data_IF_940763955194
#
_entry.id   IF_940763955194
#
_cell.length_a   1.000
_cell.length_b   1.000
_cell.length_c   1.000
_cell.angle_alpha   90.00
_cell.angle_beta   90.00
_cell.angle_gamma   90.00
#
_symmetry.space_group_name_H-M   'P 1'
#
loop_
_entity.id
_entity.type
_entity.pdbx_description
1 polymer ?
#
# COMPACT_ATOMS: atom_id res chain seq x y z
N UNK A 1 -9.26 1.80 -5.07
CA UNK A 1 -8.62 0.78 -4.63
C UNK A 1 -9.61 -0.32 -3.87
N UNK A 2 -9.60 -1.37 -3.87
CA UNK A 2 -10.59 -2.53 -3.01
C UNK A 2 -9.89 -3.25 -1.59
N UNK A 3 -9.78 -2.68 -0.51
CA UNK A 3 -9.63 -3.24 0.60
C UNK A 3 -10.20 -3.76 1.78
N UNK A 4 -10.40 -5.15 0.92
CA UNK A 4 -11.18 -6.63 1.69
C UNK A 4 -12.56 -5.80 1.64
N UNK A 5 -13.34 -7.31 2.21
CA UNK A 5 -15.05 -7.07 2.42
C UNK A 5 -15.24 -6.06 3.32
N UNK A 6 -14.95 -6.81 4.63
CA UNK A 6 -15.05 -6.40 5.92
C UNK A 6 -13.85 -5.33 7.02
N UNK A 7 -13.04 -5.88 5.96
CA UNK A 7 -12.05 -5.69 7.04
C UNK A 7 -11.64 -5.72 8.13
N UNK A 8 -12.29 -7.21 8.94
CA UNK A 8 -12.32 -7.89 10.02
C UNK A 8 -12.60 -9.13 10.01
N UNK A 9 -11.55 -10.11 10.89
CA UNK A 9 -11.82 -11.19 11.46
C UNK A 9 -12.94 -11.55 12.81
N UNK A 10 -12.01 -11.04 13.32
CA UNK A 10 -12.53 -11.03 14.72
C UNK A 10 -13.08 -9.80 15.90
N UNK A 11 -11.89 -9.19 15.64
CA UNK A 11 -11.70 -7.77 16.08
C UNK A 11 -12.78 -6.81 15.18
N UNK A 12 -12.59 -5.35 15.44
CA UNK A 12 -13.71 -4.26 15.02
C UNK A 12 -12.96 -4.34 13.65
N UNK A 13 -14.48 -3.60 12.60
CA UNK A 13 -14.19 -3.72 11.57
C UNK A 13 -13.53 -1.92 10.73
N UNK A 14 -12.45 -2.34 9.98
CA UNK A 14 -11.70 -1.31 9.70
C UNK A 14 -10.33 -1.24 10.21
N UNK A 15 -10.13 -1.95 11.29
CA UNK A 15 -8.76 -1.84 12.24
C UNK A 15 -8.59 -3.35 12.27
N UNK A 16 -9.11 -4.06 12.22
CA UNK A 16 -8.32 -5.86 12.53
C UNK A 16 -7.94 -6.33 10.89
N UNK A 17 -7.21 -7.39 10.86
CA UNK A 17 -6.77 -8.13 9.84
C UNK A 17 -8.67 -8.65 9.65
N UNK A 18 -8.09 -9.10 8.15
CA UNK A 18 -9.27 -10.48 7.50
C UNK A 18 -9.36 -11.15 7.07
N UNK A 19 -8.06 -11.30 6.94
CA UNK A 19 -7.60 -13.10 5.85
C UNK A 19 -6.34 -13.48 7.40
N UNK A 20 -5.87 -13.07 7.91
CA UNK A 20 -4.94 -13.11 8.98
C UNK A 20 -5.21 -12.81 10.41
N UNK A 21 -5.09 -14.31 11.30
CA UNK A 21 -5.78 -13.79 12.86
C UNK A 21 -4.01 -13.20 13.22
N UNK A 22 -3.87 -12.25 13.68
CA UNK A 22 -2.45 -11.47 13.99
C UNK A 22 -2.47 -12.15 15.60
N UNK A 23 -3.01 -12.98 16.38
CA UNK A 23 -3.12 -13.15 17.83
C UNK A 23 -1.67 -14.54 17.54
N UNK A 24 -2.42 -15.04 16.44
CA UNK A 24 -1.39 -16.29 16.40
C UNK A 24 -1.13 -16.50 15.39
N UNK A 25 -0.38 -15.61 14.50
CA UNK A 25 0.20 -15.08 13.54
C UNK A 25 0.00 -15.92 12.16
N UNK A 26 -1.02 -16.63 11.51
CA UNK A 26 -1.22 -17.55 10.63
C UNK A 26 -2.21 -17.24 10.15
N UNK A 27 -2.81 -17.28 8.95
CA UNK A 27 -4.11 -17.87 8.16
C UNK A 27 -5.05 -17.81 8.96
N UNK A 28 -6.57 -17.15 9.11
CA UNK A 28 -7.48 -17.63 9.97
C UNK A 28 -7.44 -18.98 9.97
N UNK A 29 -8.85 -19.47 10.92
CA UNK A 29 -9.34 -20.98 10.51
C UNK A 29 -10.58 -20.56 9.73
N UNK A 30 -10.32 -21.99 8.91
CA UNK A 30 -11.36 -22.14 7.49
C UNK A 30 -10.90 -21.18 6.65
N UNK A 31 -9.39 -20.72 6.22
CA UNK A 31 -8.85 -20.18 5.44
C UNK A 31 -8.62 -21.23 4.14
N UNK A 32 -8.82 -20.88 3.21
CA UNK A 32 -9.51 -21.59 1.38
C UNK A 32 -9.43 -20.66 0.64
N UNK A 33 -9.38 -21.45 -0.62
CA UNK A 33 -9.66 -20.57 -1.79
C UNK A 33 -10.74 -19.79 -1.77
N UNK A 34 -11.88 -21.25 -1.34
CA UNK A 34 -13.57 -20.89 -1.42
C UNK A 34 -13.89 -19.83 -0.59
N UNK A 35 -13.22 -19.75 0.63
CA UNK A 35 -13.33 -18.68 1.27
C UNK A 35 -12.94 -16.93 1.06
N UNK A 36 -11.73 -17.25 0.23
CA UNK A 36 -11.12 -15.82 -0.38
C UNK A 36 -11.77 -15.61 -1.53
N UNK A 37 -11.70 -16.38 -2.58
CA UNK A 37 -12.93 -16.16 -3.63
C UNK A 37 -14.25 -15.50 -2.91
N UNK A 38 -15.02 -16.09 -1.98
CA UNK A 38 -16.83 -15.66 -1.66
C UNK A 38 -16.17 -14.23 -0.93
N UNK A 39 -15.56 -14.30 0.00
CA UNK A 39 -15.16 -12.69 0.34
C UNK A 39 -14.83 -11.62 -0.68
N UNK A 40 -13.97 -11.78 -1.51
CA UNK A 40 -14.00 -11.34 -2.79
C UNK A 40 -15.36 -11.16 -3.58
N UNK A 41 -15.83 -11.98 -3.67
CA UNK A 41 -17.25 -11.64 -5.02
C UNK A 41 -18.21 -11.46 -3.95
N UNK A 42 -18.66 -11.10 -2.62
CA UNK A 42 -19.27 -10.52 -1.76
C UNK A 42 -18.98 -9.68 -1.86
N UNK A 43 -17.93 -8.56 -1.91
CA UNK A 43 -17.78 -7.12 -1.88
C UNK A 43 -17.56 -6.72 -3.24
N UNK A 44 -17.20 -7.28 -4.23
CA UNK A 44 -17.76 -6.77 -5.63
C UNK A 44 -18.76 -6.91 -6.00
N UNK A 45 -19.69 -7.67 -5.70
CA UNK A 45 -21.17 -7.65 -5.56
C UNK A 45 -21.65 -6.15 -4.96
N UNK A 46 -20.80 -5.90 -3.88
CA UNK A 46 -21.56 -4.36 -3.54
C UNK A 46 -21.21 -3.08 -4.38
N UNK A 47 -20.01 -3.48 -4.72
CA UNK A 47 -19.30 -2.26 -5.54
C UNK A 47 -20.57 -2.05 -7.09
N UNK A 48 -20.56 -3.53 -7.36
CA UNK A 48 -21.53 -3.72 -8.36
C UNK A 48 -23.12 -2.78 -8.27
N UNK A 49 -23.45 -2.85 -6.77
CA UNK A 49 -25.15 -2.67 -6.90
C UNK A 49 -24.54 -1.03 -6.48
N UNK A 50 -23.82 -0.63 -5.84
CA UNK A 50 -23.22 1.03 -5.83
C UNK A 50 -22.95 1.27 -7.24
N UNK A 51 -22.86 0.79 -8.33
CA UNK A 51 -22.14 1.20 -10.03
C UNK A 51 -20.96 1.84 -9.88
N UNK A 52 -20.39 0.51 -9.06
CA UNK A 52 -19.24 1.03 -8.95
C UNK A 52 -18.07 0.00 -9.22
N UNK A 53 -16.83 0.34 -10.03
CA UNK A 53 -15.40 -0.90 -9.89
C UNK A 53 -14.60 -1.00 -9.72
N UNK A 54 -13.64 -1.75 -9.70
CA UNK A 54 -12.14 -1.19 -9.09
C UNK A 54 -11.38 -2.70 -9.47
N UNK A 55 -10.29 -2.20 -10.23
CA UNK A 55 -9.10 -2.69 -11.09
C UNK A 55 -7.93 -3.18 -9.84
N UNK A 56 -8.10 -2.69 -8.36
CA UNK A 56 -6.82 -2.74 -8.13
C UNK A 56 -7.27 -3.61 -6.40
N UNK A 57 -6.98 -4.47 -5.84
CA UNK A 57 -6.43 -5.32 -5.19
C UNK A 57 -5.50 -4.85 -4.18
N UNK A 58 -6.08 -4.09 -2.72
CA UNK A 58 -5.13 -3.80 -1.76
C UNK A 58 -5.48 -5.04 -0.39
N UNK A 59 -4.38 -5.79 -0.02
CA UNK A 59 -5.02 -7.20 1.02
C UNK A 59 -5.37 -5.84 2.38
N UNK A 60 -5.85 -5.93 2.99
CA UNK A 60 -6.11 -5.95 4.67
C UNK A 60 -4.85 -5.84 5.06
N UNK A 61 -4.47 -4.67 5.48
CA UNK A 61 -2.80 -4.86 6.41
C UNK A 61 -1.65 -5.83 5.91
N UNK A 62 -1.76 -6.24 4.27
CA UNK A 62 -1.05 -6.62 3.60
C UNK A 62 -0.92 -8.15 4.49
N UNK A 63 -1.80 -8.91 4.76
CA UNK A 63 -1.64 -10.08 5.14
C UNK A 63 -2.64 -11.27 5.38
N UNK A 64 -2.79 -11.75 4.39
CA UNK A 64 -3.32 -13.16 3.96
C UNK A 64 -2.71 -14.10 3.65
N UNK A 65 -2.96 -15.33 3.21
CA UNK A 65 -2.01 -16.36 2.93
C UNK A 65 -2.12 -16.30 1.25
N UNK A 66 -0.94 -17.58 1.35
CA UNK A 66 -0.34 -17.67 -0.31
C UNK A 66 -1.42 -18.11 -1.07
N UNK A 67 -2.98 -18.71 -0.05
CA UNK A 67 -4.00 -19.24 -1.21
C UNK A 67 -4.62 -18.36 -1.27
N UNK A 68 -5.03 -17.49 -0.31
CA UNK A 68 -5.90 -16.28 -0.80
C UNK A 68 -5.28 -14.90 -1.51
N UNK A 69 -3.92 -15.32 -2.20
CA UNK A 69 -2.91 -14.22 -2.69
C UNK A 69 -3.29 -14.95 -4.34
N UNK A 70 -3.27 -16.18 -4.24
CA UNK A 70 -3.63 -16.79 -5.55
C UNK A 70 -5.05 -16.61 -6.50
N UNK A 71 -6.15 -16.60 -4.93
CA UNK A 71 -7.41 -15.93 -5.87
C UNK A 71 -7.33 -14.55 -5.74
N UNK A 72 -6.93 -13.87 -5.24
CA UNK A 72 -6.82 -12.16 -5.72
C UNK A 72 -5.74 -11.95 -6.76
N UNK A 73 -4.94 -12.59 -7.33
CA UNK A 73 -4.19 -12.07 -8.55
C UNK A 73 -4.78 -12.61 -9.61
N UNK A 74 -5.54 -14.38 -9.46
CA UNK A 74 -6.72 -14.65 -10.40
C UNK A 74 -7.63 -13.43 -10.84
N UNK A 75 -7.78 -12.79 -9.83
CA UNK A 75 -9.58 -11.57 -10.14
C UNK A 75 -9.10 -10.38 -10.12
N UNK A 76 -8.16 -9.70 -9.61
CA UNK A 76 -7.25 -8.35 -9.65
C UNK A 76 -6.46 -8.41 -10.96
N UNK A 77 -6.71 -7.31 -12.03
CA UNK A 77 -5.34 -7.05 -12.84
C UNK A 77 -4.50 -6.42 -12.14
N UNK A 78 -4.70 -5.72 -10.92
CA UNK A 78 -3.36 -5.25 -9.81
C UNK A 78 -3.68 -5.94 -8.69
N UNK A 79 -2.86 -5.72 -8.05
CA UNK A 79 -2.26 -6.10 -6.27
C UNK A 79 -1.46 -4.60 -6.25
N UNK A 80 -2.30 -3.72 -5.07
CA UNK A 80 -1.39 -3.23 -4.63
C UNK A 80 -1.01 -3.85 -3.07
N UNK A 81 0.42 -4.34 -3.09
CA UNK A 81 1.18 -4.90 -2.27
C UNK A 81 2.70 -4.43 -1.19
N UNK A 82 3.15 -4.55 -0.06
CA UNK A 82 3.67 -4.55 0.90
C UNK A 82 4.78 -5.72 1.43
N UNK A 83 4.13 -6.93 0.87
CA UNK A 83 4.50 -8.23 1.90
C UNK A 83 6.02 -8.81 1.37
N UNK A 84 6.52 -8.37 0.18
CA UNK A 84 7.95 -8.70 0.14
C UNK A 84 8.97 -8.21 0.97
N UNK A 85 8.60 -7.28 2.04
CA UNK A 85 9.33 -7.30 3.08
C UNK A 85 10.72 -6.17 2.04
N UNK A 86 10.32 -5.79 0.94
CA UNK A 86 11.08 -4.78 0.81
C UNK A 86 11.00 -3.31 0.38
N UNK A 87 11.37 -2.60 2.02
CA UNK A 87 11.33 -1.48 1.57
C UNK A 87 11.67 -0.84 0.97
N UNK A 88 11.47 -0.12 -0.13
CA UNK A 88 12.30 0.86 -1.20
C UNK A 88 11.36 2.36 -1.68
N UNK A 89 12.35 3.23 -2.15
CA UNK A 89 11.44 4.20 -2.22
C UNK A 89 11.67 4.52 -3.64
N UNK A 90 11.05 3.27 -3.74
CA UNK A 90 10.31 3.33 -5.62
C UNK A 90 9.33 1.99 -5.81
N UNK A 91 8.77 2.39 -6.99
CA UNK A 91 7.73 1.88 -7.52
C UNK A 91 7.89 0.56 -8.02
N UNK A 92 7.99 -1.15 -7.91
CA UNK A 92 8.25 -2.15 -8.64
C UNK A 92 7.23 -2.82 -8.78
N UNK A 93 7.78 -3.83 -9.88
CA UNK A 93 6.06 -5.05 -10.24
C UNK A 93 7.03 -6.12 -10.23
N UNK A 94 5.95 -7.10 -10.01
CA UNK A 94 6.27 -8.57 -10.27
C UNK A 94 4.66 -9.55 -10.71
N UNK A 95 5.09 -9.74 -11.80
CA UNK A 95 3.47 -10.24 -12.50
C UNK A 95 2.52 -9.00 -12.42
N UNK A 96 1.36 -9.62 -11.86
CA UNK A 96 -0.01 -8.14 -11.69
C UNK A 96 0.29 -7.69 -10.18
N UNK A 97 1.39 -7.67 -9.87
CA UNK A 97 1.71 -6.97 -8.40
C UNK A 97 2.58 -5.84 -8.36
N UNK A 98 1.78 -4.84 -8.01
CA UNK A 98 2.45 -3.26 -7.90
C UNK A 98 2.90 -3.40 -6.14
N UNK A 99 4.18 -3.43 -6.08
CA UNK A 99 4.08 -3.52 -4.89
C UNK A 99 4.70 -1.48 -4.20
N UNK A 100 4.23 -1.51 -3.11
CA UNK A 100 3.89 -0.09 -2.43
C UNK A 100 5.45 0.37 -2.45
N UNK A 101 5.74 1.57 -2.61
CA UNK A 101 7.02 2.23 -2.50
C UNK A 101 6.43 2.46 -0.36
N UNK A 102 8.10 3.14 -0.20
CA UNK A 102 7.82 3.30 0.81
C UNK A 102 7.23 3.98 1.91
N UNK A 103 6.16 3.15 2.94
CA UNK A 103 5.12 3.67 3.46
C UNK A 103 5.42 5.01 4.64
N UNK A 104 4.59 5.95 4.24
CA UNK A 104 4.82 7.06 5.22
C UNK A 104 4.06 7.29 6.44
N UNK A 105 3.26 5.80 6.71
CA UNK A 105 2.52 5.63 7.72
C UNK A 105 1.15 6.70 7.02
N UNK A 106 -0.13 5.98 7.92
CA UNK A 106 -1.54 6.50 8.10
C UNK A 106 -2.01 7.65 8.57
N UNK A 107 -2.63 8.41 8.09
CA UNK A 107 -2.82 10.05 9.06
C UNK A 107 -3.66 9.59 10.29
N UNK A 108 -2.86 9.47 11.53
CA UNK A 108 -3.98 9.09 13.08
C UNK A 108 -3.60 9.97 13.84
N UNK A 109 -2.58 11.01 13.70
CA UNK A 109 -2.69 12.76 14.57
C UNK A 109 -1.58 13.42 13.95
N UNK A 110 -1.92 14.63 14.55
CA UNK A 110 -1.01 15.82 14.19
C UNK A 110 0.56 15.67 14.05
N UNK A 111 1.19 14.62 15.25
CA UNK A 111 2.56 14.02 14.63
C UNK A 111 2.29 13.30 13.80
N UNK A 112 1.57 12.53 13.50
CA UNK A 112 2.17 11.26 12.03
C UNK A 112 1.80 12.60 10.62
N UNK A 113 1.07 13.37 10.47
CA UNK A 113 0.79 14.39 9.46
C UNK A 113 2.50 14.91 9.36
N UNK A 114 3.36 15.63 10.31
CA UNK A 114 4.61 16.34 9.92
C UNK A 114 5.81 14.99 10.13
N UNK A 115 5.21 13.42 10.43
CA UNK A 115 6.38 12.65 9.88
C UNK A 115 5.95 11.97 8.83
N UNK A 116 4.98 12.26 8.04
CA UNK A 116 4.68 12.06 6.95
C UNK A 116 5.59 12.92 5.90
N UNK A 117 5.63 14.38 6.01
CA UNK A 117 6.23 15.34 5.41
C UNK A 117 8.14 15.35 5.54
N UNK A 118 7.68 15.16 6.94
CA UNK A 118 9.22 14.99 7.54
C UNK A 118 10.20 13.42 6.69
N UNK A 119 9.70 12.49 6.39
CA UNK A 119 10.43 11.16 5.98
C UNK A 119 10.57 11.65 4.57
N UNK A 120 9.41 12.07 4.07
CA UNK A 120 9.19 12.16 2.64
C UNK A 120 10.31 13.13 2.09
N UNK A 121 10.38 14.27 3.01
CA UNK A 121 12.05 15.16 2.95
C UNK A 121 13.34 14.72 2.84
N UNK A 122 13.12 13.52 3.72
CA UNK A 122 14.68 12.55 3.95
C UNK A 122 14.94 11.41 2.47
N UNK A 123 13.49 11.15 2.07
CA UNK A 123 13.60 10.08 0.85
C UNK A 123 14.02 11.08 -0.10
N UNK A 124 13.49 12.43 -0.29
CA UNK A 124 13.94 12.88 -1.52
C UNK A 124 15.12 13.56 -1.68
N UNK A 125 16.37 13.65 -0.62
CA UNK A 125 16.95 14.59 -0.34
C UNK A 125 18.39 13.49 -0.67
N UNK A 126 17.62 11.86 -0.36
CA UNK A 126 18.88 10.77 -0.56
C UNK A 126 18.82 10.15 -1.89
N UNK A 127 17.41 10.28 -2.85
CA UNK A 127 16.94 9.55 -3.59
C UNK A 127 17.30 10.43 -5.26
N UNK A 128 17.50 9.80 -5.77
CA UNK A 128 17.07 10.09 -7.47
C UNK A 128 15.70 9.69 -7.80
N UNK A 129 14.71 10.36 -8.16
CA UNK A 129 13.85 10.10 -8.53
C UNK A 129 12.57 9.14 -7.49
N UNK A 130 12.64 9.49 -6.52
CA UNK A 130 11.43 8.62 -5.30
C UNK A 130 9.99 8.36 -5.82
N UNK A 131 9.43 7.21 -5.13
CA UNK A 131 8.39 7.02 -4.99
C UNK A 131 7.64 6.75 -3.79
N UNK A 132 7.34 7.51 -3.05
CA UNK A 132 6.57 7.90 -1.55
C UNK A 132 4.60 7.03 -2.00
N UNK A 133 4.49 6.55 -0.23
CA UNK A 133 3.10 6.07 -0.68
C UNK A 133 2.84 6.43 0.99
N UNK A 134 1.02 6.82 1.17
CA UNK A 134 0.75 6.95 2.53
C UNK A 134 -0.89 6.46 2.29
N UNK A 135 -1.72 6.67 3.75
CA UNK A 135 -3.46 6.00 3.57
C UNK A 135 -3.72 7.61 4.25
N UNK A 136 -4.95 7.72 3.66
CA UNK A 136 -5.76 8.36 4.08
C UNK A 136 -7.01 7.98 3.92
N UNK A 137 -7.82 7.52 5.08
CA UNK A 137 -9.30 7.49 5.44
C UNK A 137 -10.41 8.60 4.85
N UNK A 138 -11.09 8.38 3.95
CA UNK A 138 -12.12 9.34 3.69
C UNK A 138 -13.15 9.95 4.20
N UNK A 139 -13.43 8.70 5.86
CA UNK A 139 -14.08 9.56 7.16
C UNK A 139 -13.61 10.70 7.62
N UNK A 140 -12.30 10.86 7.66
CA UNK A 140 -11.84 11.79 7.85
C UNK A 140 -11.97 13.20 7.16
N UNK A 141 -12.68 13.02 6.20
CA UNK A 141 -12.62 14.49 5.20
C UNK A 141 -13.19 15.96 5.92
N UNK A 142 -14.11 15.30 6.84
CA UNK A 142 -14.60 16.62 7.55
C UNK A 142 -13.94 16.64 9.13
N UNK A 143 -13.03 15.81 10.02
CA UNK A 143 -12.68 15.97 10.90
C UNK A 143 -11.67 17.01 11.09
N UNK A 144 -11.48 18.25 12.28
CA UNK A 144 -11.62 19.63 11.84
C UNK A 144 -9.79 19.38 12.17
N UNK A 145 -9.12 18.40 12.52
CA UNK A 145 -7.67 18.21 12.25
C UNK A 145 -6.98 17.59 11.69
N UNK A 146 -7.49 16.20 11.38
CA UNK A 146 -7.18 15.29 10.64
C UNK A 146 -7.91 14.96 9.00
N UNK A 147 -8.50 16.29 9.02
CA UNK A 147 -9.41 16.36 7.63
C UNK A 147 -8.56 17.06 6.21
N UNK A 148 -9.78 17.40 5.68
CA UNK A 148 -8.93 18.16 4.58
C UNK A 148 -8.05 19.30 4.90
N UNK A 149 -7.76 19.73 5.37
CA UNK A 149 -7.00 20.82 6.08
C UNK A 149 -5.47 20.64 6.40
N UNK A 150 -5.54 18.96 7.33
CA UNK A 150 -4.59 18.65 6.98
C UNK A 150 -3.99 17.78 5.78
N UNK A 151 -5.12 17.34 5.29
CA UNK A 151 -4.81 16.48 3.58
C UNK A 151 -4.04 17.00 2.99
N UNK A 152 -4.45 18.58 2.12
CA UNK A 152 -4.24 19.79 1.90
C UNK A 152 -2.28 20.19 2.32
N UNK A 153 -2.39 20.09 3.63
CA UNK A 153 -1.24 20.53 4.36
C UNK A 153 0.20 19.56 3.53
N UNK A 154 -0.07 18.10 4.04
CA UNK A 154 0.37 17.75 2.88
C UNK A 154 0.82 17.20 1.80
N UNK A 155 -0.35 17.46 1.27
CA UNK A 155 -0.17 17.47 -0.16
C UNK A 155 0.72 18.92 -1.33
N UNK A 156 0.54 19.97 0.01
CA UNK A 156 0.82 20.48 -0.37
C UNK A 156 2.14 20.82 -0.05
N UNK A 157 2.35 20.06 0.91
CA UNK A 157 4.24 20.33 1.44
C UNK A 157 5.17 19.04 0.34
N UNK A 158 4.35 18.03 -0.27
CA UNK A 158 5.09 17.53 -0.97
C UNK A 158 5.62 17.88 -2.59
N UNK A 159 4.15 18.46 -2.87
CA UNK A 159 4.49 19.39 -4.01
C UNK A 159 5.96 20.60 -3.92
N UNK A 160 5.84 21.40 -3.13
CA UNK A 160 6.58 22.11 -2.81
C UNK A 160 8.22 21.79 -2.42
N UNK A 161 8.26 20.07 -2.55
CA UNK A 161 9.89 19.64 -2.08
C UNK A 161 10.19 18.59 -3.57
N UNK A 162 8.84 18.96 -4.83
CA UNK A 162 9.17 18.34 -6.41
C UNK A 162 8.25 17.08 -6.40
N UNK A 163 7.59 16.42 -5.63
CA UNK A 163 7.00 15.18 -5.85
C UNK A 163 5.88 15.90 -6.30
N UNK A 164 5.20 14.54 -7.20
CA UNK A 164 4.26 14.47 -8.47
C UNK A 164 3.09 13.56 -7.83
N UNK A 165 1.55 13.37 -8.02
CA UNK A 165 0.94 12.64 -7.86
C UNK A 165 0.48 11.93 -8.59
N UNK A 166 1.04 10.96 -9.38
CA UNK A 166 0.47 10.01 -10.41
C UNK A 166 -0.20 8.87 -9.96
N UNK A 167 -1.32 8.70 -11.32
CA UNK A 167 -1.96 7.32 -11.15
C UNK A 167 -1.22 6.20 -11.01
N UNK A 168 -1.85 5.24 -10.77
CA UNK A 168 -1.20 3.60 -10.38
C UNK A 168 -1.31 2.93 -12.16
N UNK A 169 -2.02 3.46 -12.27
CA UNK A 169 -2.12 3.05 -14.19
C UNK A 169 -1.25 3.32 -15.15
N UNK A 170 -0.42 4.98 -14.90
CA UNK A 170 0.31 5.62 -15.16
C UNK A 170 1.71 4.40 -15.31
N UNK A 171 1.86 3.44 -14.39
CA UNK A 171 2.98 2.59 -13.82
C UNK A 171 3.07 1.31 -14.54
N UNK A 172 1.77 0.98 -15.33
CA UNK A 172 1.53 -0.30 -15.59
C UNK A 172 2.01 0.14 -17.48
N UNK A 173 2.20 1.25 -17.78
CA UNK A 173 2.88 1.66 -19.30
C UNK A 173 3.94 1.45 -19.65
N UNK A 174 4.69 1.58 -18.22
CA UNK A 174 6.16 1.22 -18.66
C UNK A 174 6.73 0.20 -18.71
N UNK A 175 6.87 -0.33 -19.75
CA UNK A 175 7.33 -1.87 -20.38
C UNK A 175 8.20 -2.71 -19.84
N UNK A 176 9.32 -1.65 -19.25
CA UNK A 176 10.36 -2.78 -18.18
C UNK A 176 10.18 -2.15 -16.79
N UNK A 177 9.33 -2.89 -16.22
CA UNK A 177 9.20 -2.44 -14.65
C UNK A 177 10.80 -2.71 -14.38
N UNK A 178 11.68 -2.06 -12.60
CA UNK A 178 12.19 -2.69 -12.29
C UNK A 178 12.87 -3.68 -12.03
N UNK A 179 13.21 -4.81 -12.41
CA UNK A 179 13.58 -6.07 -12.36
C UNK A 179 14.55 -6.01 -10.60
N UNK A 180 13.99 -6.79 -9.79
CA UNK A 180 14.45 -6.96 -8.77
C UNK A 180 16.32 -6.99 -7.98
N UNK A 181 16.92 -7.60 -9.34
CA UNK A 181 18.23 -7.24 -9.05
C UNK A 181 18.72 -5.80 -9.64
N UNK A 182 17.92 -5.00 -10.30
CA UNK A 182 18.16 -3.69 -10.62
C UNK A 182 18.08 -2.96 -9.25
N UNK A 183 16.98 -3.36 -8.40
CA UNK A 183 16.26 -2.68 -7.02
C UNK A 183 18.09 -2.53 -6.78
N UNK A 184 18.41 -3.91 -5.92
CA UNK A 184 19.69 -3.48 -5.12
C UNK A 184 20.99 -2.83 -5.72
N UNK A 185 21.25 -2.85 -7.25
CA UNK A 185 22.10 -1.59 -7.37
C UNK A 185 21.54 -0.43 -7.65
N UNK A 186 20.08 0.31 -7.36
CA UNK A 186 19.75 1.38 -6.88
C UNK A 186 19.82 1.79 -5.70
N UNK A 187 19.90 0.93 -5.10
CA UNK A 187 20.60 1.00 -3.54
C UNK A 187 21.70 1.39 -3.19
N UNK A 188 22.71 0.40 -3.88
CA UNK A 188 23.61 0.93 -3.92
C UNK A 188 24.24 2.17 -4.22
N UNK A 189 23.59 2.78 -5.16
CA UNK A 189 24.60 4.29 -6.04
C UNK A 189 23.71 5.43 -5.60
N UNK A 190 23.48 5.27 -4.48
CA UNK A 190 22.85 6.75 -3.94
C UNK A 190 23.88 7.37 -3.19
N UNK A 191 24.06 8.78 -3.33
CA UNK A 191 25.35 9.33 -2.80
C UNK A 191 26.00 9.72 -1.19
N UNK A 192 27.00 8.50 -1.46
CA UNK A 192 27.75 7.98 -0.23
C UNK A 192 26.45 8.07 1.07
N UNK A 193 25.45 7.38 1.28
CA UNK A 193 24.88 6.86 2.08
C UNK A 193 24.80 5.20 2.51
N UNK A 194 24.80 4.64 3.61
CA UNK A 194 24.88 2.99 3.40
C UNK A 194 23.55 3.05 3.53
N UNK A 195 22.72 2.70 2.93
CA UNK A 195 21.36 2.66 3.11
C UNK A 195 20.80 0.74 3.53
N UNK A 196 21.67 0.71 4.46
CA UNK A 196 21.59 -0.97 4.90
C UNK A 196 21.00 -1.37 5.62
N UNK A 197 20.47 -0.50 6.61
CA UNK A 197 19.56 0.01 7.15
C UNK A 197 18.04 -0.27 6.88
N UNK A 198 17.74 0.49 5.28
CA UNK A 198 16.59 1.09 5.07
C UNK A 198 15.98 -0.71 4.33
N UNK A 199 16.79 -1.35 3.95
CA UNK A 199 16.88 -2.38 3.11
C UNK A 199 16.52 -3.85 3.77
N UNK A 200 16.30 -4.05 5.16
CA UNK A 200 16.01 -4.94 6.20
C UNK A 200 14.78 -5.76 5.96
N UNK A 201 15.29 -7.54 5.52
CA UNK A 201 14.09 -7.90 5.36
C UNK A 201 13.69 -8.39 6.98
N UNK A 202 12.65 -8.43 7.28
CA UNK A 202 11.37 -9.02 8.48
C UNK A 202 10.76 -10.05 7.84
#
# INVERSE_FOLDING_TARGET
VFHGYTHQYDGETGIDFEFWDESKNKPIEGDSEEFAQRRVISALNILKKAKLSTDIWETPHYKASEVDYKIFKKIFPIIYDDRNGINVPFIFKRDNTIFSPFELYSLSSLESINGIITNAKKIYDCFEDPSISFFYHPYLFRDQELGEKSLNRIINSLRDMGYEFRSIYDQLEKKEGIRTDEIWKMCKFVKRIDISHYCQLH
#
